data_IF_543805630300
#
_entry.id   IF_543805630300
#
_cell.length_a   1.000
_cell.length_b   1.000
_cell.length_c   1.000
_cell.angle_alpha   90.00
_cell.angle_beta   90.00
_cell.angle_gamma   90.00
#
_symmetry.space_group_name_H-M   'P 1'
#
loop_
_entity.id
_entity.type
_entity.pdbx_description
1 polymer ?
#
# COMPACT_ATOMS: atom_id res chain seq x y z
N UNK A 1 7.33 -5.74 15.10
CA UNK A 1 7.01 -4.73 14.26
C UNK A 1 6.25 -3.70 15.58
N UNK A 2 5.13 -4.49 15.74
CA UNK A 2 4.38 -3.91 17.13
C UNK A 2 5.07 -3.50 17.84
N UNK A 3 6.33 -4.01 18.58
CA UNK A 3 6.61 -3.61 19.94
C UNK A 3 8.14 -2.37 19.44
N UNK A 4 8.40 -2.51 18.10
CA UNK A 4 8.96 -0.95 17.42
C UNK A 4 8.09 0.29 17.50
N UNK A 5 7.15 0.09 16.87
CA UNK A 5 5.99 1.02 16.66
C UNK A 5 5.67 1.12 18.23
N UNK A 6 5.23 0.55 19.18
CA UNK A 6 4.93 1.15 20.30
C UNK A 6 6.03 1.83 21.01
N UNK A 7 7.77 1.27 21.07
CA UNK A 7 8.27 2.21 21.57
C UNK A 7 8.54 4.02 20.73
N UNK A 8 8.32 3.74 19.71
CA UNK A 8 8.56 4.64 18.65
C UNK A 8 7.65 6.13 19.40
N UNK A 9 6.30 5.84 19.53
CA UNK A 9 4.86 6.29 19.87
C UNK A 9 5.40 6.83 21.18
N UNK A 10 5.79 5.82 21.84
CA UNK A 10 5.99 6.39 23.72
C UNK A 10 7.14 7.42 23.72
N UNK A 11 7.67 7.09 22.73
CA UNK A 11 9.43 7.94 22.68
C UNK A 11 9.35 9.45 22.31
N UNK A 12 8.00 9.49 21.54
CA UNK A 12 7.35 11.24 21.08
C UNK A 12 5.99 12.21 21.96
N UNK A 13 5.86 10.89 22.87
CA UNK A 13 4.65 11.73 23.47
C UNK A 13 4.71 12.46 24.50
N UNK A 14 3.55 13.38 24.13
CA UNK A 14 4.10 14.72 24.66
C UNK A 14 4.92 15.93 23.82
N UNK A 15 5.63 15.16 22.98
CA UNK A 15 6.46 16.24 22.14
C UNK A 15 5.36 17.05 21.00
N UNK A 16 5.12 18.62 21.35
CA UNK A 16 4.22 18.78 20.41
C UNK A 16 4.52 19.09 19.20
N UNK A 17 5.90 19.21 18.80
CA UNK A 17 6.65 18.91 17.70
C UNK A 17 6.61 18.21 16.58
N UNK A 18 6.04 16.52 17.07
CA UNK A 18 6.23 15.27 16.35
C UNK A 18 4.51 15.20 16.51
N UNK A 19 4.72 14.30 15.36
CA UNK A 19 3.22 13.73 15.33
C UNK A 19 3.76 12.26 14.45
N UNK A 20 3.16 12.06 15.17
CA UNK A 20 3.49 10.21 14.93
C UNK A 20 1.85 9.41 14.03
N UNK A 21 2.18 9.12 12.47
CA UNK A 21 1.27 8.57 11.57
C UNK A 21 1.57 6.60 12.02
N UNK A 22 0.29 6.41 12.43
CA UNK A 22 0.19 4.93 12.60
C UNK A 22 -0.28 4.47 11.12
N UNK A 23 0.78 4.33 10.02
CA UNK A 23 0.58 3.34 8.98
C UNK A 23 -0.06 2.23 9.05
N UNK A 24 1.05 1.24 10.41
CA UNK A 24 0.88 -0.02 10.30
C UNK A 24 -0.66 -0.69 10.85
N UNK A 25 -1.56 -0.07 12.00
CA UNK A 25 -3.16 0.35 12.13
C UNK A 25 -3.56 0.29 10.49
N UNK A 26 -3.80 1.56 10.09
CA UNK A 26 -4.12 1.75 8.76
C UNK A 26 -3.63 0.48 7.38
N UNK A 27 -2.91 0.33 7.67
CA UNK A 27 -2.55 -1.10 6.54
C UNK A 27 -3.04 -2.24 6.98
N UNK A 28 -2.99 -2.27 7.91
CA UNK A 28 -3.86 -4.01 8.42
C UNK A 28 -5.25 -3.73 8.75
N UNK A 29 -5.92 -2.52 8.25
CA UNK A 29 -7.13 -2.13 8.35
C UNK A 29 -7.67 -2.38 6.49
N UNK A 30 -6.66 -2.02 5.59
CA UNK A 30 -6.77 -1.98 4.06
C UNK A 30 -6.70 -3.42 4.00
N UNK A 31 -6.01 -4.27 5.14
CA UNK A 31 -5.60 -5.58 4.23
C UNK A 31 -7.36 -6.82 4.51
N UNK A 32 -7.27 -6.14 5.97
CA UNK A 32 -8.64 -6.53 6.65
C UNK A 32 -10.25 -6.42 5.97
N UNK A 33 -10.26 -4.99 5.33
CA UNK A 33 -11.28 -4.42 5.10
C UNK A 33 -11.58 -3.69 3.58
N UNK A 34 -10.76 -4.20 2.47
CA UNK A 34 -10.34 -3.86 1.49
C UNK A 34 -11.71 -2.74 0.65
N UNK A 35 -12.33 -3.14 0.64
CA UNK A 35 -13.79 -2.37 0.11
C UNK A 35 -14.22 -1.18 0.78
N UNK A 36 -13.50 -0.77 2.01
CA UNK A 36 -13.64 0.20 2.89
C UNK A 36 -13.06 1.31 2.60
N UNK A 37 -11.99 0.93 1.56
CA UNK A 37 -10.77 1.85 1.34
C UNK A 37 -11.10 1.89 -0.23
N UNK A 38 -11.61 1.25 -1.09
CA UNK A 38 -12.22 1.34 -2.32
C UNK A 38 -11.16 0.68 -2.86
N UNK A 39 -10.14 -0.51 -2.35
CA UNK A 39 -9.43 -1.23 -2.97
C UNK A 39 -10.72 -2.67 -3.66
N UNK A 40 -9.87 -3.43 -4.32
CA UNK A 40 -10.87 -4.67 -5.08
C UNK A 40 -9.66 -5.72 -4.67
N UNK A 41 -8.26 -5.63 -4.15
CA UNK A 41 -7.55 -6.63 -4.15
C UNK A 41 -6.44 -6.14 -3.08
N UNK A 42 -6.01 -6.87 -1.88
CA UNK A 42 -4.85 -5.89 -0.94
C UNK A 42 -4.40 -7.77 -0.87
N UNK A 43 -4.28 -8.46 -1.48
CA UNK A 43 -3.38 -9.13 -1.60
C UNK A 43 -2.36 -9.86 -2.20
N UNK A 44 -2.68 -9.36 -3.70
CA UNK A 44 -1.99 -9.68 -4.55
C UNK A 44 -0.84 -8.50 -4.95
N UNK A 45 -0.04 -8.58 -5.84
CA UNK A 45 0.90 -7.93 -6.06
C UNK A 45 -0.12 -7.54 -7.65
N UNK A 46 0.02 -6.21 -8.34
CA UNK A 46 0.31 -6.26 -9.66
C UNK A 46 1.12 -6.28 -10.66
N UNK A 47 2.60 -6.33 -10.15
CA UNK A 47 3.49 -6.19 -11.22
C UNK A 47 3.80 -8.13 -11.55
N UNK A 48 3.81 -8.50 -12.62
CA UNK A 48 3.97 -9.82 -12.59
C UNK A 48 5.26 -10.15 -12.43
N UNK A 49 5.47 -11.55 -11.79
CA UNK A 49 6.44 -12.28 -10.74
C UNK A 49 7.17 -12.62 -12.18
N UNK A 50 8.45 -12.36 -12.29
CA UNK A 50 9.25 -12.38 -13.33
C UNK A 50 10.59 -13.58 -12.89
N UNK A 51 10.54 -14.07 -11.62
CA UNK A 51 11.27 -14.98 -11.48
C UNK A 51 11.18 -14.93 -9.91
N UNK A 52 12.03 -15.99 -9.12
CA UNK A 52 12.60 -16.18 -7.61
C UNK A 52 13.71 -15.80 -7.15
N UNK A 53 14.50 -14.82 -6.59
CA UNK A 53 15.55 -15.02 -5.59
C UNK A 53 16.20 -16.03 -5.10
N UNK A 54 17.56 -15.46 -4.74
CA UNK A 54 18.23 -16.55 -4.12
C UNK A 54 18.07 -16.59 -2.65
N UNK A 55 17.09 -15.56 -2.44
CA UNK A 55 16.23 -15.33 -0.86
C UNK A 55 15.20 -15.81 -1.22
N UNK A 56 14.69 -17.09 -1.90
CA UNK A 56 13.07 -17.20 -2.13
C UNK A 56 11.91 -16.11 -2.47
N UNK A 57 12.49 -15.12 -2.65
CA UNK A 57 11.29 -13.88 -2.81
C UNK A 57 11.42 -13.72 -4.13
N UNK A 58 9.91 -13.61 -4.45
CA UNK A 58 9.75 -12.84 -5.63
C UNK A 58 10.55 -11.94 -6.51
N UNK A 59 10.56 -11.72 -7.94
CA UNK A 59 11.93 -11.23 -8.48
C UNK A 59 11.10 -10.13 -9.32
N UNK A 60 11.17 -8.67 -9.15
CA UNK A 60 10.42 -8.22 -10.94
C UNK A 60 10.93 -7.25 -11.45
N UNK A 61 10.26 -6.87 -13.00
CA UNK A 61 10.95 -6.11 -13.84
C UNK A 61 10.00 -4.95 -14.19
N UNK A 62 10.86 -3.90 -13.65
CA UNK A 62 10.25 -2.36 -13.69
C UNK A 62 9.60 -2.22 -15.37
N UNK A 63 10.06 -3.19 -16.45
CA UNK A 63 9.70 -2.61 -18.00
C UNK A 63 8.04 -3.48 -17.72
N UNK A 64 8.26 -3.92 -16.63
CA UNK A 64 7.32 -4.70 -16.96
C UNK A 64 5.84 -4.83 -15.89
N UNK A 65 5.89 -3.95 -15.48
CA UNK A 65 4.97 -3.38 -14.08
C UNK A 65 4.90 -1.65 -14.42
N UNK A 66 4.89 -1.52 -15.61
CA UNK A 66 4.41 0.16 -16.04
C UNK A 66 2.67 -0.02 -15.92
N UNK A 67 2.18 1.12 -16.37
CA UNK A 67 0.69 1.36 -16.40
C UNK A 67 0.23 0.51 -17.80
N UNK A 68 1.26 1.17 -19.04
CA UNK A 68 0.87 0.97 -19.78
C UNK A 68 0.75 -0.81 -20.21
N UNK A 69 1.97 -1.45 -19.84
CA UNK A 69 2.32 -2.51 -19.80
C UNK A 69 1.34 -3.75 -18.80
N UNK A 70 0.69 -2.86 -17.45
CA UNK A 70 -0.73 -4.32 -17.00
C UNK A 70 -1.61 -3.42 -17.71
N UNK A 71 -1.86 -2.97 -18.66
CA UNK A 71 -2.82 -2.29 -18.68
C UNK A 71 -3.44 -2.99 -20.29
N UNK A 72 -1.67 -4.26 -20.70
CA UNK A 72 -2.29 -4.54 -21.84
C UNK A 72 -2.34 -6.15 -21.44
N UNK A 73 -2.00 -6.21 -20.14
CA UNK A 73 -2.35 -7.65 -19.60
C UNK A 73 -4.21 -8.16 -19.47
N UNK A 74 -4.20 -9.13 -19.68
CA UNK A 74 -5.48 -10.00 -19.33
C UNK A 74 -5.34 -9.58 -18.13
N UNK A 75 -7.30 -9.29 -17.60
CA UNK A 75 -7.30 -8.83 -16.52
C UNK A 75 -7.28 -10.55 -15.22
N UNK A 76 -6.75 -10.37 -14.72
CA UNK A 76 -6.55 -11.55 -13.64
C UNK A 76 -8.10 -12.17 -13.14
N UNK A 77 -8.72 -13.66 -12.81
CA UNK A 77 -9.69 -13.93 -12.74
C UNK A 77 -10.39 -13.43 -11.40
N UNK A 78 -11.48 -13.18 -11.70
CA UNK A 78 -12.11 -12.25 -10.64
C UNK A 78 -11.56 -10.67 -10.75
N UNK A 79 -11.01 -10.02 -11.27
CA UNK A 79 -10.72 -8.49 -11.32
C UNK A 79 -11.81 -7.92 -12.06
N UNK A 80 -12.42 -6.92 -11.57
CA UNK A 80 -13.05 -5.96 -12.00
C UNK A 80 -12.15 -5.16 -12.82
N UNK A 81 -12.78 -3.85 -13.77
CA UNK A 81 -11.92 -2.36 -14.20
C UNK A 81 -11.43 -3.03 -15.67
N UNK A 82 -11.64 -3.62 -16.21
CA UNK A 82 -10.87 -4.48 -17.57
C UNK A 82 -9.46 -3.96 -17.73
N UNK A 83 -8.76 -3.00 -18.65
CA UNK A 83 -7.46 -2.50 -19.05
C UNK A 83 -6.85 -1.90 -17.41
N UNK A 84 -7.86 -0.89 -16.47
CA UNK A 84 -7.65 -0.42 -15.14
C UNK A 84 -7.64 -1.07 -14.08
N UNK A 85 -7.83 -2.76 -13.81
CA UNK A 85 -8.33 -3.94 -13.41
C UNK A 85 -7.06 -3.72 -11.90
N UNK A 86 -5.80 -3.20 -12.02
CA UNK A 86 -4.32 -3.18 -11.75
C UNK A 86 -4.49 -1.65 -10.51
N UNK A 87 -5.35 -0.65 -10.71
CA UNK A 87 -5.54 0.83 -10.46
C UNK A 87 -6.14 0.73 -8.54
N UNK A 88 -6.47 -0.16 -8.75
CA UNK A 88 -7.32 -0.31 -6.95
C UNK A 88 -7.01 -1.59 -6.24
N UNK A 89 -5.74 -2.20 -6.67
CA UNK A 89 -5.16 -3.05 -6.17
C UNK A 89 -4.26 -2.37 -5.09
N UNK A 90 -3.50 -2.69 -3.85
CA UNK A 90 -3.04 -2.29 -2.41
C UNK A 90 -1.44 -2.32 -3.20
N UNK A 91 -1.09 -3.64 -3.67
CA UNK A 91 0.28 -3.75 -3.83
C UNK A 91 0.71 -3.69 -5.38
N UNK A 92 1.99 -3.09 -5.92
CA UNK A 92 2.93 -3.53 -6.99
C UNK A 92 3.07 -4.57 -6.78
N UNK A 93 4.33 -4.78 -5.75
CA UNK A 93 4.92 -5.63 -5.47
C UNK A 93 5.32 -5.47 -3.97
N UNK A 94 6.27 -7.02 -4.00
CA UNK A 94 5.93 -7.51 -2.45
C UNK A 94 6.87 -6.71 -1.54
N UNK A 95 6.78 -5.26 -1.67
CA UNK A 95 7.71 -4.07 -0.80
C UNK A 95 6.74 -2.98 -0.97
N UNK A 96 6.37 -2.32 -2.87
CA UNK A 96 5.53 -1.33 -2.88
C UNK A 96 4.18 -1.39 -2.67
N UNK A 97 3.67 -0.21 -2.63
CA UNK A 97 2.09 -0.01 -2.76
C UNK A 97 2.06 0.60 -4.18
N UNK A 98 0.55 0.49 -5.29
CA UNK A 98 0.31 0.82 -5.81
C UNK A 98 -0.16 2.44 -5.73
N UNK A 99 0.19 3.38 -6.89
CA UNK A 99 -0.22 4.57 -6.84
C UNK A 99 -1.54 4.83 -6.15
N UNK A 100 -2.55 4.06 -6.14
CA UNK A 100 -3.80 3.67 -5.29
C UNK A 100 -3.43 3.63 -3.23
N UNK A 101 -2.53 3.00 -3.21
CA UNK A 101 -2.12 3.06 -2.15
C UNK A 101 -1.31 3.93 -1.39
N UNK A 102 -0.54 4.38 -2.37
CA UNK A 102 0.42 5.79 -1.79
C UNK A 102 -0.62 6.81 -2.00
N UNK A 103 -1.62 7.12 -2.49
CA UNK A 103 -3.08 7.98 -2.30
C UNK A 103 -3.67 8.13 -0.68
N UNK A 104 -3.80 6.58 -0.54
CA UNK A 104 -4.60 6.18 1.08
C UNK A 104 -3.56 6.27 1.86
N UNK A 105 -2.10 5.79 1.48
CA UNK A 105 -1.38 6.88 2.82
C UNK A 105 -1.22 8.07 2.76
N UNK A 106 -1.14 8.73 1.62
CA UNK A 106 -1.09 10.15 1.43
C UNK A 106 -2.44 11.09 2.52
N UNK A 107 -3.62 10.33 2.06
CA UNK A 107 -4.61 10.80 3.27
C UNK A 107 -4.57 10.21 4.37
N UNK A 108 -4.02 9.56 4.87
CA UNK A 108 -3.71 9.48 6.53
C UNK A 108 -3.07 10.34 6.81
N UNK A 109 -1.85 10.78 6.47
CA UNK A 109 -0.98 11.70 6.91
C UNK A 109 -1.82 12.63 6.73
N UNK A 110 -2.30 13.20 5.98
CA UNK A 110 -3.03 14.88 5.86
C UNK A 110 -4.38 14.49 7.13
N UNK A 111 -4.92 13.54 7.42
CA UNK A 111 -6.21 13.28 8.41
C UNK A 111 -5.34 13.46 9.70
N UNK A 112 -4.24 13.06 9.92
CA UNK A 112 -2.90 12.72 11.23
C UNK A 112 -2.89 14.18 11.38
N UNK A 113 -2.17 14.73 10.61
CA UNK A 113 -1.59 16.14 10.61
C UNK A 113 -2.96 17.36 11.22
N UNK A 114 -4.18 16.62 10.85
CA UNK A 114 -4.96 17.74 10.67
C UNK A 114 -5.91 17.65 11.84
N UNK A 115 -6.32 16.28 12.54
CA UNK A 115 -6.16 16.08 13.79
C UNK A 115 -5.00 16.65 15.12
N UNK A 116 -3.87 16.75 14.43
CA UNK A 116 -3.19 17.43 15.74
C UNK A 116 -3.07 18.62 15.79
N UNK A 117 -3.95 19.76 14.83
CA UNK A 117 -3.91 21.27 14.42
C UNK A 117 -2.96 21.60 13.40
N UNK A 118 -2.44 20.71 12.98
CA UNK A 118 -1.02 21.15 11.90
C UNK A 118 -1.88 21.93 10.44
N UNK A 119 -2.93 21.35 10.46
CA UNK A 119 -3.76 21.66 8.97
C UNK A 119 -4.69 22.34 9.01
#
# INVERSE_FOLDING_TARGET
MQAFNAQLAKGFQGNAKVVVVDFYTSLNDQVANPAQFGLTNAKDTVCPITGIGSDGLPSYTFATCTATALSALPPPAGATGGADWWKTYAFSDSFHPTPYGHQLLGQLVSRTLAQAGWL
#
